data_IF_106436180975
#
_entry.id   IF_106436180975
#
_cell.length_a   1.000
_cell.length_b   1.000
_cell.length_c   1.000
_cell.angle_alpha   90.00
_cell.angle_beta   90.00
_cell.angle_gamma   90.00
#
_symmetry.space_group_name_H-M   'P 1'
#
loop_
_entity.id
_entity.type
_entity.pdbx_description
1 polymer ?
#
# COMPACT_ATOMS: atom_id res chain seq x y z
N UNK A 1 -11.32 -17.01 10.15
CA UNK A 1 -12.24 -17.01 9.29
C UNK A 1 -12.64 -17.83 8.09
N UNK A 2 -12.05 -18.66 7.49
CA UNK A 2 -12.48 -19.38 6.50
C UNK A 2 -13.67 -20.17 7.03
N UNK A 3 -14.12 -20.44 8.60
CA UNK A 3 -15.12 -21.08 8.78
C UNK A 3 -16.49 -20.49 8.73
N UNK A 4 -16.82 -19.37 8.36
CA UNK A 4 -17.68 -17.93 8.55
C UNK A 4 -18.88 -18.69 7.21
N UNK A 5 -17.99 -19.39 5.92
CA UNK A 5 -19.09 -18.98 4.61
C UNK A 5 -18.75 -20.72 4.54
N UNK A 6 -20.11 -21.32 4.70
CA UNK A 6 -20.28 -22.69 4.42
C UNK A 6 -19.68 -22.85 3.13
N UNK A 7 -18.99 -24.45 2.60
CA UNK A 7 -18.79 -25.00 1.20
C UNK A 7 -19.52 -24.48 0.20
N UNK A 8 -20.81 -24.44 -0.33
CA UNK A 8 -21.30 -23.84 -1.19
C UNK A 8 -21.27 -22.07 -1.62
N UNK A 9 -20.55 -21.64 -1.31
CA UNK A 9 -20.09 -20.25 -1.54
C UNK A 9 -18.82 -20.16 -1.85
N UNK A 10 -18.44 -19.63 -3.11
CA UNK A 10 -17.33 -19.47 -3.97
C UNK A 10 -16.83 -18.14 -3.32
N UNK A 11 -15.74 -18.06 -2.36
CA UNK A 11 -15.38 -16.75 -1.78
C UNK A 11 -14.54 -16.20 -2.55
N UNK A 12 -15.01 -14.59 -3.09
CA UNK A 12 -14.09 -13.75 -3.68
C UNK A 12 -12.86 -13.32 -2.54
N UNK A 13 -11.49 -13.20 -3.05
CA UNK A 13 -10.68 -12.20 -2.20
C UNK A 13 -11.02 -10.83 -2.29
N UNK A 14 -10.79 -10.21 -0.80
CA UNK A 14 -10.93 -8.46 -1.56
C UNK A 14 -9.46 -7.97 -2.26
N UNK A 15 -9.87 -7.41 -2.91
CA UNK A 15 -8.23 -6.90 -3.71
C UNK A 15 -7.94 -5.31 -2.84
N UNK A 16 -8.69 -4.68 -2.42
CA UNK A 16 -7.96 -3.55 -1.10
C UNK A 16 -7.21 -4.54 -0.28
N UNK A 17 -7.85 -5.10 0.36
CA UNK A 17 -7.08 -6.31 1.52
C UNK A 17 -5.87 -6.93 1.03
N UNK A 18 -5.55 -7.52 -0.17
CA UNK A 18 -4.77 -8.11 -1.02
C UNK A 18 -3.02 -6.94 -0.87
N UNK A 19 -3.67 -5.63 -1.78
CA UNK A 19 -2.82 -4.59 -1.91
C UNK A 19 -2.29 -3.78 -0.34
N UNK A 20 -3.14 -4.08 0.80
CA UNK A 20 -2.68 -3.48 2.16
C UNK A 20 -2.29 -4.59 2.77
N UNK A 21 -2.18 -5.76 2.75
CA UNK A 21 -1.80 -6.76 3.23
C UNK A 21 0.14 -7.18 2.75
N UNK A 22 0.39 -6.68 1.28
CA UNK A 22 1.57 -6.94 0.84
C UNK A 22 2.21 -5.12 1.02
N UNK A 23 1.55 -4.79 1.08
CA UNK A 23 2.44 -3.11 1.56
C UNK A 23 3.05 -3.60 3.47
N UNK A 24 1.52 -3.74 4.11
CA UNK A 24 2.41 -3.97 5.57
C UNK A 24 3.06 -5.23 5.63
N UNK A 25 2.78 -6.27 4.40
CA UNK A 25 4.37 -7.55 4.73
C UNK A 25 5.83 -6.50 4.50
N UNK A 26 5.67 -5.81 3.34
CA UNK A 26 6.74 -5.08 3.16
C UNK A 26 7.59 -4.58 3.99
N UNK A 27 7.22 -3.99 4.99
CA UNK A 27 7.29 -2.57 5.90
C UNK A 27 7.43 -3.39 7.11
N UNK A 28 6.79 -4.10 7.53
CA UNK A 28 6.58 -4.69 8.78
C UNK A 28 7.36 -5.78 9.69
N UNK A 29 7.86 -7.05 8.18
CA UNK A 29 8.39 -8.05 8.20
C UNK A 29 9.76 -7.53 8.24
N UNK A 30 10.42 -8.41 9.11
CA UNK A 30 12.17 -8.28 9.87
C UNK A 30 12.27 -8.66 7.85
N UNK A 31 12.65 -8.31 6.73
CA UNK A 31 13.16 -8.42 5.34
C UNK A 31 14.29 -8.10 5.12
N UNK A 32 15.85 -8.36 5.13
CA UNK A 32 16.71 -8.33 5.12
C UNK A 32 17.13 -7.19 3.60
N UNK A 33 15.99 -7.61 2.55
CA UNK A 33 16.64 -6.79 1.78
C UNK A 33 16.13 -5.65 1.92
N UNK A 34 14.61 -4.87 2.35
CA UNK A 34 14.06 -3.96 2.60
C UNK A 34 14.70 -2.85 3.97
N UNK A 35 15.53 -3.25 4.46
CA UNK A 35 16.38 -2.56 5.77
C UNK A 35 16.05 -1.10 5.41
N UNK A 36 16.20 -0.41 4.50
CA UNK A 36 16.61 1.15 4.58
C UNK A 36 14.69 1.91 4.90
N UNK A 37 14.12 0.95 4.14
CA UNK A 37 12.87 1.70 3.92
C UNK A 37 12.10 1.19 5.53
N UNK A 38 12.38 -0.13 5.97
CA UNK A 38 11.84 -0.21 7.59
C UNK A 38 12.45 -0.17 8.32
N UNK A 39 13.81 0.89 8.51
CA UNK A 39 14.28 1.33 9.24
C UNK A 39 13.59 2.86 9.42
N UNK A 40 13.60 3.38 8.07
CA UNK A 40 12.64 4.53 8.31
C UNK A 40 11.36 4.36 8.52
N UNK A 41 10.40 3.49 8.28
CA UNK A 41 8.91 3.11 8.82
C UNK A 41 8.62 3.19 10.14
N UNK A 42 9.95 2.76 10.66
CA UNK A 42 10.33 2.25 12.08
C UNK A 42 10.25 3.48 13.16
N UNK A 43 11.59 4.00 12.68
CA UNK A 43 11.22 5.58 13.06
C UNK A 43 10.55 6.22 13.11
N UNK A 44 9.66 6.62 12.28
CA UNK A 44 8.58 7.35 12.33
C UNK A 44 7.40 6.77 13.32
N UNK A 45 7.26 5.47 12.96
CA UNK A 45 5.89 5.53 13.66
C UNK A 45 6.65 5.30 15.23
N UNK A 46 7.32 5.13 15.25
CA UNK A 46 7.78 5.20 17.06
C UNK A 46 7.70 6.73 17.48
N UNK A 47 7.95 7.71 16.27
CA UNK A 47 8.02 9.23 16.70
C UNK A 47 6.46 9.63 16.63
N UNK A 48 5.74 9.19 16.06
CA UNK A 48 3.98 8.99 15.67
C UNK A 48 3.52 8.87 16.82
N UNK A 49 3.68 7.50 17.55
CA UNK A 49 3.34 6.76 18.37
C UNK A 49 3.57 7.48 19.76
N UNK A 50 4.84 7.84 19.95
CA UNK A 50 4.89 8.69 21.18
C UNK A 50 4.37 9.94 21.49
N UNK A 51 3.97 10.80 20.12
CA UNK A 51 4.02 11.92 20.21
C UNK A 51 2.34 12.30 20.85
N UNK A 52 1.59 11.04 20.33
CA UNK A 52 0.23 10.38 20.36
C UNK A 52 -0.19 10.60 21.79
N UNK A 53 0.76 9.15 22.60
CA UNK A 53 1.15 8.72 24.19
C UNK A 53 1.33 10.32 24.75
N UNK A 54 1.80 11.09 24.50
CA UNK A 54 2.42 12.11 25.61
C UNK A 54 1.30 13.49 25.28
N UNK A 55 0.06 12.83 24.40
CA UNK A 55 -0.58 13.93 24.44
C UNK A 55 -0.25 15.34 23.68
N UNK A 56 0.71 15.30 22.48
CA UNK A 56 1.30 16.65 22.23
C UNK A 56 0.51 16.51 20.52
N UNK A 57 -0.24 16.08 20.46
CA UNK A 57 -0.83 15.69 19.05
C UNK A 57 -1.68 17.44 18.86
N UNK A 58 -2.11 18.15 19.98
CA UNK A 58 -2.62 19.41 19.83
C UNK A 58 -1.80 20.41 19.67
N UNK A 59 -0.21 20.21 19.81
CA UNK A 59 0.37 21.02 19.57
C UNK A 59 0.79 21.21 18.12
N UNK A 60 0.39 20.47 16.97
CA UNK A 60 0.59 20.46 15.54
C UNK A 60 -0.49 20.94 14.78
N UNK A 61 -0.39 21.29 13.57
CA UNK A 61 -1.10 21.99 12.73
C UNK A 61 -2.30 20.53 12.00
N UNK A 62 -1.29 19.58 11.66
CA UNK A 62 -2.35 18.20 11.29
C UNK A 62 -2.34 17.43 12.25
N UNK A 63 -3.05 16.32 12.26
CA UNK A 63 -3.28 15.40 13.18
C UNK A 63 -2.41 14.40 12.51
N UNK A 64 -1.48 13.73 13.18
CA UNK A 64 -0.26 12.75 12.93
C UNK A 64 -1.44 11.52 12.94
N UNK A 65 -1.30 10.85 11.70
CA UNK A 65 -1.92 9.13 11.36
C UNK A 65 -0.95 8.80 11.92
N UNK A 66 -1.58 7.79 13.14
CA UNK A 66 -0.85 6.42 13.81
C UNK A 66 -1.41 5.00 12.41
N UNK A 67 -0.15 4.40 12.59
CA UNK A 67 -0.40 3.37 11.70
C UNK A 67 -1.17 1.94 12.26
N UNK A 68 -2.14 1.43 11.49
CA UNK A 68 -2.80 0.23 12.15
C UNK A 68 -3.37 -0.29 10.84
N UNK A 69 -2.89 -1.91 11.34
CA UNK A 69 -2.80 -3.20 10.51
C UNK A 69 -3.97 -3.33 9.93
N UNK A 70 -4.83 -3.09 10.34
CA UNK A 70 -6.24 -3.60 9.79
C UNK A 70 -6.70 -2.20 9.20
N UNK A 71 -6.24 -1.48 9.36
CA UNK A 71 -6.42 0.18 8.28
C UNK A 71 -6.00 -0.08 7.01
N UNK A 72 -6.47 0.12 5.93
CA UNK A 72 -6.48 0.29 4.69
C UNK A 72 -5.60 1.63 4.24
N UNK A 73 -4.32 1.42 3.85
CA UNK A 73 -3.36 2.41 3.63
C UNK A 73 -2.55 2.85 4.40
N UNK A 74 -2.16 2.03 5.92
CA UNK A 74 -2.07 3.08 7.06
C UNK A 74 -0.88 3.56 6.90
N UNK A 75 0.64 2.55 5.88
CA UNK A 75 1.78 3.26 5.79
C UNK A 75 1.90 4.79 5.21
N UNK A 76 1.00 4.50 4.02
CA UNK A 76 1.06 5.70 3.33
C UNK A 76 0.40 7.42 4.04
N UNK A 77 -0.64 6.94 4.60
CA UNK A 77 -1.35 8.04 5.49
C UNK A 77 -0.70 8.58 6.63
N UNK A 78 -0.17 8.12 7.47
CA UNK A 78 1.22 7.79 8.25
C UNK A 78 2.26 8.65 7.59
N UNK A 79 2.86 8.27 6.38
CA UNK A 79 4.40 9.00 6.10
C UNK A 79 3.53 10.39 6.10
N UNK A 80 2.43 10.58 4.71
CA UNK A 80 1.76 11.91 4.24
C UNK A 80 1.32 12.85 5.65
N UNK A 81 0.65 12.36 6.55
CA UNK A 81 0.35 12.96 7.75
C UNK A 81 1.94 13.72 8.46
N UNK A 82 3.05 12.65 8.15
CA UNK A 82 4.57 13.05 9.14
C UNK A 82 4.85 13.85 8.39
N UNK A 83 5.14 13.96 6.91
CA UNK A 83 5.73 15.45 5.93
C UNK A 83 4.95 16.41 6.73
N UNK A 84 3.67 16.82 6.48
CA UNK A 84 2.97 17.53 6.75
C UNK A 84 3.02 18.70 7.94
N UNK A 85 3.90 17.95 9.17
CA UNK A 85 4.17 18.68 10.48
C UNK A 85 6.21 18.68 10.80
N UNK A 86 6.41 18.20 9.22
CA UNK A 86 7.95 17.57 9.76
C UNK A 86 8.75 18.18 10.28
N UNK A 87 8.34 19.94 10.15
CA UNK A 87 9.12 20.92 10.15
C UNK A 87 8.85 21.29 12.05
N UNK A 88 7.84 21.06 12.56
CA UNK A 88 7.00 21.21 13.55
C UNK A 88 7.33 20.15 14.62
N UNK A 89 7.66 18.94 14.42
CA UNK A 89 8.04 18.06 15.32
C UNK A 89 9.66 18.61 16.05
N UNK A 90 10.62 19.06 15.96
CA UNK A 90 11.72 19.37 16.51
C UNK A 90 11.53 20.32 17.78
N UNK A 91 9.95 20.99 17.85
CA UNK A 91 9.68 21.55 18.79
C UNK A 91 9.42 21.00 20.07
N UNK A 92 8.38 20.11 19.44
CA UNK A 92 7.22 19.23 20.67
C UNK A 92 8.56 18.03 21.04
N UNK A 93 9.35 17.48 20.52
CA UNK A 93 9.99 16.08 20.92
C UNK A 93 10.90 16.16 21.87
N UNK A 94 10.64 15.35 22.84
CA UNK A 94 11.69 14.92 23.47
C UNK A 94 13.03 14.64 22.90
N UNK A 95 14.32 14.30 24.20
CA UNK A 95 15.81 14.20 23.67
C UNK A 95 16.05 13.10 22.91
N UNK A 96 15.33 11.88 23.15
CA UNK A 96 15.53 10.72 22.94
C UNK A 96 14.85 10.50 21.16
N UNK A 97 13.50 11.05 21.23
CA UNK A 97 13.07 10.92 19.94
C UNK A 97 13.49 12.28 18.67
N UNK A 98 13.95 13.12 19.59
CA UNK A 98 14.63 14.32 18.70
C UNK A 98 16.07 13.29 17.60
N UNK A 99 16.38 12.34 18.35
CA UNK A 99 17.61 11.57 17.93
C UNK A 99 17.41 10.37 17.13
N UNK A 100 16.14 10.20 17.67
CA UNK A 100 15.68 9.62 15.93
C UNK A 100 15.58 10.38 14.48
N UNK A 101 14.42 11.49 15.52
CA UNK A 101 14.31 12.14 14.04
C UNK A 101 15.56 12.29 13.39
N UNK A 102 16.34 12.94 14.10
CA UNK A 102 17.80 13.83 13.14
C UNK A 102 18.20 12.48 12.09
N UNK A 103 17.91 11.37 12.23
CA UNK A 103 18.27 9.86 11.44
C UNK A 103 17.17 9.89 10.03
N UNK A 104 16.36 10.96 10.41
CA UNK A 104 15.20 10.66 9.16
C UNK A 104 16.18 12.14 8.24
N UNK A 105 15.99 11.34 6.83
CA UNK A 105 16.40 12.28 5.36
C UNK A 105 14.39 13.09 5.68
N UNK A 106 14.29 14.04 4.88
CA UNK A 106 12.56 14.92 4.31
C UNK A 106 12.84 14.07 3.10
N UNK A 107 13.45 14.11 2.44
CA UNK A 107 13.40 13.56 1.12
C UNK A 107 13.16 12.22 0.84
N UNK A 108 13.60 11.63 1.52
CA UNK A 108 13.22 9.91 1.65
C UNK A 108 11.87 9.44 2.24
N UNK A 109 11.23 10.30 3.32
CA UNK A 109 10.27 10.41 3.57
C UNK A 109 9.05 10.69 2.23
N UNK A 110 9.16 12.14 1.23
CA UNK A 110 8.87 12.30 -0.02
C UNK A 110 8.87 11.45 -0.62
N UNK A 111 10.09 10.57 -1.06
CA UNK A 111 9.99 9.55 -2.17
C UNK A 111 9.33 8.39 -1.96
N UNK A 112 9.00 8.02 -1.04
CA UNK A 112 8.07 7.05 -0.37
C UNK A 112 6.74 7.33 -0.26
N UNK A 113 5.87 8.52 -0.12
CA UNK A 113 5.00 8.98 -0.01
C UNK A 113 4.76 8.83 -1.27
N UNK A 114 5.89 9.44 -2.49
CA UNK A 114 5.27 9.73 -4.08
C UNK A 114 4.98 8.61 -4.72
N UNK A 115 5.73 7.61 -4.12
CA UNK A 115 5.77 5.65 -4.30
C UNK A 115 4.23 5.13 -4.21
N UNK A 116 4.30 5.22 -2.16
CA UNK A 116 3.04 4.96 -1.55
C UNK A 116 1.60 5.12 -2.86
N UNK A 117 1.58 6.41 -2.90
CA UNK A 117 0.50 7.59 -3.18
C UNK A 117 -0.10 6.66 -4.58
N UNK A 118 0.31 5.98 -5.05
CA UNK A 118 0.06 4.99 -6.38
C UNK A 118 -1.36 3.95 -5.54
N UNK A 119 -0.51 3.17 -4.68
CA UNK A 119 -0.92 2.49 -3.95
C UNK A 119 -2.50 3.00 -3.23
N UNK A 120 -2.35 3.70 -2.44
CA UNK A 120 -3.09 4.48 -1.96
C UNK A 120 -4.55 5.11 -3.07
N UNK A 121 -3.88 5.34 -4.15
CA UNK A 121 -5.33 5.97 -5.13
C UNK A 121 -5.71 4.73 -5.99
N UNK A 122 -5.52 3.27 -6.04
CA UNK A 122 -5.69 2.07 -5.94
C UNK A 122 -6.96 1.43 -5.17
N UNK A 123 -6.38 1.40 -3.84
CA UNK A 123 -7.17 1.32 -2.92
C UNK A 123 -8.38 1.93 -2.89
N UNK A 124 -8.23 3.44 -2.96
CA UNK A 124 -9.45 4.15 -2.98
C UNK A 124 -10.51 3.75 -4.26
N UNK A 125 -10.05 3.77 -5.36
CA UNK A 125 -10.77 3.25 -6.30
C UNK A 125 -11.50 1.67 -6.68
N UNK A 126 -10.46 1.06 -5.57
CA UNK A 126 -11.46 -0.52 -5.66
C UNK A 126 -12.31 -0.25 -4.61
N UNK A 127 -12.02 0.69 -3.55
CA UNK A 127 -13.04 0.68 -2.77
C UNK A 127 -14.36 1.23 -2.71
N UNK A 128 -14.49 1.97 -4.01
CA UNK A 128 -15.50 2.83 -4.33
C UNK A 128 -16.75 2.09 -4.29
N UNK A 129 -18.06 2.71 -3.26
CA UNK A 129 -19.67 2.10 -3.20
C UNK A 129 -20.26 2.77 -4.28
N UNK A 130 -19.65 3.83 -4.78
CA UNK A 130 -20.86 4.44 -5.90
C UNK A 130 -20.98 3.83 -7.39
N UNK A 131 -20.07 3.50 -7.64
CA UNK A 131 -19.37 2.62 -9.06
C UNK A 131 -19.10 1.32 -8.64
N UNK A 132 -18.96 0.50 -10.00
CA UNK A 132 -19.28 -0.61 -9.92
C UNK A 132 -17.62 -1.20 -10.21
N UNK A 133 -16.86 -1.71 -9.60
CA UNK A 133 -15.00 -1.74 -9.19
C UNK A 133 -14.55 -3.09 -9.71
N UNK A 134 -15.35 -4.37 -9.82
CA UNK A 134 -15.06 -5.59 -10.03
C UNK A 134 -13.91 -5.63 -11.36
N UNK A 135 -14.23 -5.15 -12.72
CA UNK A 135 -13.83 -4.60 -14.02
C UNK A 135 -12.31 -3.85 -13.35
N UNK A 136 -11.83 -2.79 -12.41
CA UNK A 136 -11.34 -2.66 -12.19
C UNK A 136 -9.38 -2.94 -11.24
N UNK A 137 -10.20 -4.58 -11.13
CA UNK A 137 -9.02 -5.26 -10.36
C UNK A 137 -7.89 -6.32 -11.58
N UNK A 138 -8.12 -6.07 -12.16
CA UNK A 138 -7.36 -6.77 -13.64
C UNK A 138 -5.99 -5.29 -14.19
N UNK A 139 -6.57 -4.45 -14.45
CA UNK A 139 -6.12 -3.54 -15.17
C UNK A 139 -5.27 -2.73 -13.87
N UNK A 140 -5.62 -2.52 -12.80
CA UNK A 140 -4.62 -2.42 -11.65
C UNK A 140 -3.95 -3.06 -10.98
N UNK A 141 -4.15 -4.14 -11.00
CA UNK A 141 -2.98 -5.12 -10.61
C UNK A 141 -2.22 -5.10 -11.76
N UNK A 142 -2.14 -4.77 -13.25
CA UNK A 142 -1.00 -4.61 -13.87
C UNK A 142 -0.62 -3.59 -13.91
N UNK A 143 -1.36 -2.20 -13.61
CA UNK A 143 -0.62 -1.01 -13.51
C UNK A 143 0.52 -0.70 -12.31
N UNK A 144 0.08 -1.54 -11.05
CA UNK A 144 0.59 -1.57 -9.89
C UNK A 144 2.04 -2.51 -10.29
N UNK A 145 1.86 -3.87 -10.96
CA UNK A 145 3.46 -4.09 -11.28
C UNK A 145 3.93 -3.77 -12.52
N UNK A 146 3.38 -2.85 -13.18
CA UNK A 146 4.49 -2.06 -14.37
C UNK A 146 4.59 -0.90 -13.63
N UNK A 147 4.07 -0.30 -12.75
CA UNK A 147 4.71 0.78 -12.09
C UNK A 147 5.92 0.53 -11.00
N UNK A 148 5.98 -0.98 -10.72
CA UNK A 148 7.09 -1.49 -9.74
C UNK A 148 8.41 -1.98 -10.69
N UNK A 149 8.11 -2.56 -12.67
CA UNK A 149 8.86 -2.77 -12.97
C UNK A 149 9.71 -1.88 -14.19
N UNK A 150 9.28 -0.85 -14.00
CA UNK A 150 9.81 0.60 -14.33
C UNK A 150 10.85 1.05 -13.71
N UNK A 151 11.93 1.30 -14.13
CA UNK A 151 12.71 2.74 -13.41
C UNK A 151 13.89 1.30 -13.10
N UNK A 152 15.13 1.46 -13.78
CA UNK A 152 16.70 1.69 -13.08
C UNK A 152 16.72 2.08 -11.77
N UNK A 153 15.83 1.51 -10.80
CA UNK A 153 16.04 2.09 -9.31
C UNK A 153 17.28 1.82 -8.93
N UNK A 154 18.00 2.90 -9.02
CA UNK A 154 19.50 2.68 -8.23
C UNK A 154 19.09 3.34 -6.66
N UNK A 155 18.08 3.78 -6.29
CA UNK A 155 18.02 4.47 -4.81
C UNK A 155 17.86 3.44 -3.84
N UNK A 156 18.63 3.37 -3.29
CA UNK A 156 19.07 2.29 -2.29
C UNK A 156 17.39 1.97 -1.04
N UNK A 157 16.22 3.32 -0.69
CA UNK A 157 15.50 3.01 -0.28
C UNK A 157 14.12 2.55 -1.10
N UNK A 158 13.84 3.19 -1.53
CA UNK A 158 13.26 2.43 -3.10
C UNK A 158 13.27 1.13 -3.62
N UNK A 159 14.38 0.70 -4.58
CA UNK A 159 14.36 -0.14 -4.94
C UNK A 159 14.34 -1.56 -4.85
N UNK A 160 14.88 -2.03 -3.39
CA UNK A 160 14.90 -2.93 -2.63
C UNK A 160 13.26 -3.28 -2.55
N UNK A 161 12.37 -2.57 -1.93
CA UNK A 161 11.29 -2.13 -1.34
C UNK A 161 10.31 -2.69 -2.12
N UNK A 162 10.53 -1.69 -3.74
CA UNK A 162 9.61 -1.47 -4.85
C UNK A 162 9.81 -3.91 -5.34
N UNK A 163 10.97 -4.19 -5.54
CA UNK A 163 11.27 -5.63 -6.02
C UNK A 163 10.63 -6.34 -4.84
N UNK A 164 10.69 -6.02 -3.56
CA UNK A 164 9.36 -6.99 -2.72
C UNK A 164 8.27 -7.07 -2.95
N UNK A 165 7.76 -6.04 -3.13
CA UNK A 165 6.37 -5.63 -3.27
C UNK A 165 5.86 -5.99 -4.85
N UNK A 166 7.00 -6.19 -5.73
CA UNK A 166 6.28 -6.44 -7.12
C UNK A 166 6.19 -7.84 -7.44
N UNK A 167 7.00 -8.77 -6.12
CA UNK A 167 6.95 -10.04 -6.00
C UNK A 167 6.04 -10.51 -5.74
N UNK A 168 5.62 -9.75 -4.20
CA UNK A 168 4.56 -10.25 -3.21
C UNK A 168 2.96 -9.82 -3.77
N UNK A 169 3.10 -8.82 -5.08
CA UNK A 169 1.32 -8.70 -5.59
C UNK A 169 1.68 -9.99 -6.59
N UNK A 170 2.45 -10.07 -7.36
CA UNK A 170 2.58 -11.66 -8.52
C UNK A 170 1.69 -12.71 -7.62
N UNK A 171 2.61 -12.90 -6.28
CA UNK A 171 2.21 -13.97 -5.56
C UNK A 171 0.91 -14.11 -4.67
N UNK A 172 0.83 -12.82 -4.61
CA UNK A 172 -0.68 -12.71 -3.35
C UNK A 172 -1.54 -12.39 -3.81
N UNK A 173 -1.75 -11.73 -5.01
CA UNK A 173 -2.83 -10.86 -5.12
C UNK A 173 -3.90 -11.39 -6.31
N UNK A 174 -4.62 -12.99 -5.42
CA UNK A 174 -5.68 -13.68 -6.65
C UNK A 174 -6.74 -12.87 -7.46
N UNK A 175 -6.71 -13.15 -8.48
CA UNK A 175 -7.48 -12.76 -9.14
C UNK A 175 -8.83 -13.83 -10.24
N UNK A 176 -10.32 -13.86 -9.26
CA UNK A 176 -10.90 -14.89 -9.86
C UNK A 176 -11.47 -14.68 -11.26
N UNK A 177 -11.87 -15.89 -11.70
CA UNK A 177 -13.13 -16.08 -12.96
C UNK A 177 -13.84 -14.64 -13.15
N UNK A 178 -14.40 -14.35 -12.33
CA UNK A 178 -15.67 -13.11 -12.05
C UNK A 178 -14.74 -11.70 -12.16
N UNK A 179 -13.51 -11.51 -11.92
CA UNK A 179 -12.75 -10.10 -12.49
C UNK A 179 -12.68 -10.46 -14.12
N UNK A 180 -12.18 -11.49 -14.36
CA UNK A 180 -12.22 -10.95 -16.08
C UNK A 180 -13.76 -11.05 -16.65
N UNK A 181 -14.90 -11.65 -16.79
CA UNK A 181 -15.86 -11.63 -17.00
C UNK A 181 -16.18 -9.80 -17.00
N UNK A 182 -15.61 -9.52 -15.86
CA UNK A 182 -16.38 -8.11 -15.14
C UNK A 182 -15.49 -7.76 -15.97
N UNK A 183 -14.40 -7.49 -16.23
CA UNK A 183 -13.09 -6.52 -17.20
C UNK A 183 -13.90 -6.77 -18.45
N UNK A 184 -13.87 -7.86 -19.18
CA UNK A 184 -14.57 -8.35 -20.50
C UNK A 184 -16.00 -7.49 -20.68
N UNK A 185 -16.98 -7.26 -20.10
CA UNK A 185 -17.76 -6.59 -19.97
C UNK A 185 -17.99 -4.86 -19.98
N UNK A 186 -16.84 -4.78 -19.44
CA UNK A 186 -16.81 -3.33 -19.49
C UNK A 186 -16.08 -2.94 -21.36
N UNK A 187 -16.59 -1.71 -21.95
CA UNK A 187 -16.99 -1.72 -23.04
C UNK A 187 -15.47 -0.99 -23.12
N UNK A 188 -14.94 -0.12 -22.10
CA UNK A 188 -13.53 0.38 -22.00
C UNK A 188 -12.30 -0.40 -22.43
N UNK A 189 -12.50 -1.30 -21.50
CA UNK A 189 -11.77 -2.46 -21.67
C UNK A 189 -11.56 -3.94 -22.13
N UNK A 190 -12.14 -3.67 -23.46
CA UNK A 190 -12.78 -4.45 -24.20
C UNK A 190 -11.10 -4.89 -25.13
N UNK A 191 -10.17 -4.43 -25.54
CA UNK A 191 -9.09 -4.36 -25.52
C UNK A 191 -7.65 -5.00 -24.76
N UNK A 192 -8.34 -4.89 -23.55
CA UNK A 192 -7.29 -5.46 -22.68
C UNK A 192 -6.52 -6.17 -23.53
N UNK A 193 -5.34 -6.75 -23.25
CA UNK A 193 -4.86 -7.69 -23.83
C UNK A 193 -4.82 -8.85 -22.64
N UNK A 194 -5.85 -10.43 -22.95
CA UNK A 194 -5.82 -11.36 -22.46
C UNK A 194 -5.08 -12.64 -22.92
N UNK A 195 -4.33 -13.29 -21.48
CA UNK A 195 -3.11 -14.75 -22.66
C UNK A 195 -4.93 -15.29 -23.02
N UNK A 196 -4.89 -16.59 -23.87
CA UNK A 196 -5.62 -17.53 -24.04
C UNK A 196 -6.36 -17.95 -23.01
N UNK A 197 -5.49 -18.70 -21.71
CA UNK A 197 -6.11 -19.12 -20.71
C UNK A 197 -6.87 -18.06 -20.35
N UNK A 198 -6.89 -16.76 -19.83
CA UNK A 198 -7.77 -15.57 -19.01
C UNK A 198 -8.91 -15.46 -20.51
N UNK A 199 -8.89 -15.59 -21.77
CA UNK A 199 -9.89 -15.50 -22.22
C UNK A 199 -11.12 -16.59 -22.33
N UNK A 200 -10.57 -17.93 -22.18
CA UNK A 200 -10.93 -18.96 -21.96
C UNK A 200 -11.67 -19.37 -20.66
N UNK A 201 -11.32 -18.90 -19.41
CA UNK A 201 -11.95 -18.85 -18.10
C UNK A 201 -12.91 -17.55 -17.95
N UNK A 202 -12.90 -16.34 -18.97
CA UNK A 202 -14.18 -15.52 -18.84
C UNK A 202 -15.18 -15.61 -19.64
N UNK A 203 -15.02 -16.57 -20.83
CA UNK A 203 -15.89 -17.09 -21.55
C UNK A 203 -16.64 -18.32 -20.94
N UNK A 204 -16.22 -18.87 -20.34
CA UNK A 204 -16.88 -20.44 -19.85
C UNK A 204 -17.75 -20.21 -18.51
N UNK A 205 -17.71 -18.72 -18.18
CA UNK A 205 -18.08 -18.85 -16.57
C UNK A 205 -19.65 -18.23 -16.63
#
# INVERSE_FOLDING_TARGET
MKNAFKDNVKRIGCSAHYVNKVLEHAFTYNDIQCVAAQLLFRIVRSIVTKVRQCHKQSLLSTYLQNYCDTRFNGVYSMFDSFLKVYHELPTILGDEQKRSYLQIDHDDIELLCLYLKSFYDVIEKLSCKKTPTLHLVIPYKQFLINLLSLVDDTNQLTSPIKKCIGQQLKDYWIVDDVHYTATMLYSNLKSFNYTPQQKYHAENY
#
